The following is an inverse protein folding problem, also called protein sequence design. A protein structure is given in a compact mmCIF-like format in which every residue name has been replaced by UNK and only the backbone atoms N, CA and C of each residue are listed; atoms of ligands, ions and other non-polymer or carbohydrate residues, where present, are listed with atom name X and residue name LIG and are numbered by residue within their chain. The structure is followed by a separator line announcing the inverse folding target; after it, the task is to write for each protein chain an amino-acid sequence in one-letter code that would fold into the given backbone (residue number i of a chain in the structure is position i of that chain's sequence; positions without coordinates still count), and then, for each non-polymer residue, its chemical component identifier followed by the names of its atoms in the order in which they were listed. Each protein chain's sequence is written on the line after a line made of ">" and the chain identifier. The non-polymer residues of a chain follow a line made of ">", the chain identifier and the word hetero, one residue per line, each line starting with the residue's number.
data_IF_350614303615
#
_entry.id   IF_350614303615
#
_cell.length_a   1.000
_cell.length_b   1.000
_cell.length_c   1.000
_cell.angle_alpha   90.00
_cell.angle_beta   90.00
_cell.angle_gamma   90.00
#
_symmetry.space_group_name_H-M   'P 1'
#
loop_
_entity.id
_entity.type
_entity.pdbx_description
1 polymer ?
#
# COMPACT_ATOMS: atom_id res chain seq x y z
N UNK A 1 2.83 -27.68 21.40
CA UNK A 1 3.81 -26.95 20.90
C UNK A 1 3.81 -27.02 19.06
N UNK A 2 3.07 -27.40 18.53
CA UNK A 2 3.56 -28.07 16.93
C UNK A 2 2.49 -27.15 16.50
N UNK A 3 0.85 -26.97 17.17
CA UNK A 3 -0.16 -26.18 16.22
C UNK A 3 0.20 -25.05 15.85
N UNK A 4 1.07 -24.20 16.36
CA UNK A 4 1.18 -22.70 16.14
C UNK A 4 2.11 -22.78 15.22
N UNK A 5 2.88 -23.47 14.74
CA UNK A 5 4.29 -24.05 14.30
C UNK A 5 3.29 -24.02 12.46
N UNK A 6 2.39 -25.49 12.78
CA UNK A 6 2.16 -25.31 11.40
C UNK A 6 1.02 -24.55 11.03
N UNK A 7 0.31 -23.86 11.42
CA UNK A 7 -1.06 -22.82 11.62
C UNK A 7 0.29 -21.01 10.73
N UNK A 8 1.50 -21.01 11.85
CA UNK A 8 2.53 -19.89 11.47
C UNK A 8 3.11 -20.23 9.72
N UNK A 9 3.14 -21.12 9.54
CA UNK A 9 4.15 -21.43 8.41
C UNK A 9 3.38 -22.25 7.03
N UNK A 10 1.75 -22.04 7.48
CA UNK A 10 1.16 -22.01 6.10
C UNK A 10 0.23 -20.58 5.42
N UNK A 11 0.81 -19.05 6.39
CA UNK A 11 0.65 -17.92 5.76
C UNK A 11 2.05 -17.34 5.40
N UNK A 12 3.33 -17.92 5.74
CA UNK A 12 4.20 -17.82 4.96
C UNK A 12 4.80 -16.36 5.90
N UNK A 13 4.03 -15.15 6.38
CA UNK A 13 4.45 -13.94 6.56
C UNK A 13 3.42 -13.72 7.67
N UNK A 14 4.19 -13.14 9.00
CA UNK A 14 3.40 -13.38 10.34
C UNK A 14 3.32 -11.32 10.38
N UNK A 15 2.54 -10.47 10.44
CA UNK A 15 2.16 -9.15 10.24
C UNK A 15 1.93 -8.72 12.12
N UNK A 16 2.51 -7.50 12.04
CA UNK A 16 2.82 -6.37 13.44
C UNK A 16 1.45 -6.65 14.08
N UNK A 17 0.27 -6.33 13.07
CA UNK A 17 -0.62 -6.31 13.54
C UNK A 17 -1.54 -7.20 14.33
N UNK A 18 -1.24 -8.34 13.33
CA UNK A 18 -1.99 -9.95 14.16
C UNK A 18 -0.87 -10.70 15.54
N UNK A 19 0.31 -9.85 15.49
CA UNK A 19 0.74 -9.97 16.38
C UNK A 19 0.54 -9.40 17.72
N UNK A 20 -0.13 -8.03 17.25
CA UNK A 20 -0.59 -7.13 18.97
C UNK A 20 -1.92 -7.62 18.72
N UNK A 21 -2.78 -8.03 18.40
CA UNK A 21 -4.14 -8.36 18.23
C UNK A 21 -4.07 -10.02 19.06
N UNK A 22 -3.08 -10.88 18.59
CA UNK A 22 -2.61 -12.25 19.43
C UNK A 22 -2.17 -11.88 21.25
N UNK A 23 -1.25 -10.73 21.08
CA UNK A 23 -0.76 -10.43 21.85
C UNK A 23 -1.95 -9.92 23.11
N UNK A 24 -2.58 -9.14 22.44
CA UNK A 24 -3.97 -8.40 23.54
C UNK A 24 -5.05 -9.58 23.99
N UNK A 25 -5.20 -10.66 22.59
CA UNK A 25 -6.36 -11.53 23.17
C UNK A 25 -5.87 -12.68 24.22
N UNK A 26 -4.29 -12.46 24.10
CA UNK A 26 -3.66 -13.94 25.15
C UNK A 26 -3.94 -13.16 26.63
N UNK A 27 -3.84 -12.01 26.45
CA UNK A 27 -3.28 -10.84 27.66
C UNK A 27 -1.49 -11.32 28.11
N UNK A 28 -0.70 -10.89 27.29
CA UNK A 28 0.34 -11.38 26.69
C UNK A 28 1.19 -9.73 26.27
N UNK A 29 1.97 -9.47 26.61
CA UNK A 29 2.76 -8.45 26.40
C UNK A 29 3.44 -8.66 24.89
N UNK A 30 3.39 -8.16 23.97
CA UNK A 30 3.55 -7.75 22.29
C UNK A 30 5.29 -8.39 22.84
N UNK A 31 5.78 -7.22 23.35
CA UNK A 31 7.14 -7.09 23.79
C UNK A 31 8.16 -8.99 23.51
N UNK A 32 6.98 -9.36 24.87
CA UNK A 32 7.32 -11.18 25.11
C UNK A 32 7.25 -11.94 24.26
N UNK A 33 5.51 -11.44 23.36
CA UNK A 33 5.36 -12.31 21.72
C UNK A 33 6.97 -12.08 20.94
N UNK A 34 7.11 -10.81 20.29
CA UNK A 34 8.20 -10.30 19.45
C UNK A 34 9.32 -11.12 20.39
N UNK A 35 9.97 -11.27 21.34
CA UNK A 35 11.36 -11.85 21.89
C UNK A 35 11.23 -13.90 21.65
N UNK A 36 9.99 -14.24 21.99
CA UNK A 36 9.60 -15.92 21.53
C UNK A 36 10.03 -15.85 20.18
N UNK A 37 9.29 -15.07 19.42
CA UNK A 37 9.42 -15.65 17.72
C UNK A 37 10.20 -15.20 17.18
N UNK A 38 11.24 -13.80 17.82
CA UNK A 38 13.07 -14.00 17.69
C UNK A 38 13.76 -15.13 17.72
N UNK A 39 13.38 -15.77 18.99
CA UNK A 39 14.26 -17.19 19.53
C UNK A 39 14.10 -18.23 18.52
N UNK A 40 12.83 -17.73 17.90
CA UNK A 40 12.11 -18.88 17.42
C UNK A 40 12.48 -19.58 15.66
N UNK A 41 13.20 -18.17 15.20
CA UNK A 41 13.87 -17.67 14.20
C UNK A 41 12.86 -17.42 13.30
N UNK A 42 11.64 -17.01 13.84
CA UNK A 42 10.58 -16.70 12.87
C UNK A 42 10.59 -15.48 12.90
N UNK A 43 10.72 -14.55 11.06
CA UNK A 43 11.12 -13.06 10.59
C UNK A 43 9.43 -12.36 10.41
N UNK A 44 9.73 -11.74 11.43
CA UNK A 44 8.21 -10.60 11.29
C UNK A 44 8.33 -9.61 10.23
N UNK A 45 7.39 -9.67 9.15
CA UNK A 45 7.59 -8.80 8.49
C UNK A 45 6.72 -7.67 8.53
N UNK A 46 7.33 -6.51 8.41
CA UNK A 46 6.38 -5.40 8.33
C UNK A 46 5.85 -5.47 7.45
N UNK A 47 4.65 -6.16 6.97
CA UNK A 47 4.07 -5.33 5.67
C UNK A 47 3.32 -4.14 5.85
N UNK A 48 4.28 -2.77 5.84
CA UNK A 48 3.49 -1.89 6.03
C UNK A 48 2.35 -1.88 4.91
N UNK A 49 0.92 -2.15 5.40
CA UNK A 49 0.09 -1.73 4.39
C UNK A 49 -0.02 -0.62 3.83
N UNK A 50 1.07 -0.34 3.03
CA UNK A 50 1.31 1.27 2.37
C UNK A 50 -0.12 1.17 1.42
N UNK A 51 -1.04 0.53 2.00
CA UNK A 51 -2.37 1.63 1.46
C UNK A 51 -2.26 2.47 2.60
N UNK A 52 -1.21 3.45 2.34
CA UNK A 52 -2.34 4.60 2.65
C UNK A 52 -3.30 5.02 1.94
N UNK A 53 -4.34 5.00 2.53
CA UNK A 53 -5.16 5.95 1.64
C UNK A 53 -4.62 6.65 0.91
N UNK A 54 -4.06 6.86 -0.39
CA UNK A 54 -3.27 8.25 -0.89
C UNK A 54 -4.37 9.17 -0.58
N UNK A 55 -3.64 9.86 0.58
CA UNK A 55 -4.33 11.05 0.97
C UNK A 55 -4.50 11.56 -0.47
N UNK A 56 -5.45 12.05 -0.69
CA UNK A 56 -6.06 12.78 -2.01
C UNK A 56 -5.18 13.50 -2.49
N UNK A 57 -4.00 14.02 -2.98
CA UNK A 57 -3.44 14.10 -2.93
C UNK A 57 -3.71 15.62 -3.87
N UNK A 58 -4.26 16.72 -2.99
CA UNK A 58 -5.14 17.79 -4.14
C UNK A 58 -3.80 18.66 -4.86
N UNK A 59 -3.24 17.70 -5.79
CA UNK A 59 -2.32 18.40 -6.66
C UNK A 59 -3.14 17.69 -8.52
N UNK A 60 -2.16 18.54 -8.81
CA UNK A 60 -3.25 18.49 -10.62
C UNK A 60 -2.00 17.20 -10.82
N UNK A 61 -2.37 16.49 -12.30
CA UNK A 61 -2.01 15.52 -12.44
C UNK A 61 -0.88 16.49 -13.38
N UNK A 62 0.20 15.58 -13.82
CA UNK A 62 0.94 15.96 -15.05
C UNK A 62 1.20 14.78 -15.89
N UNK A 63 1.45 15.71 -17.63
CA UNK A 63 1.31 14.88 -18.41
C UNK A 63 2.41 14.17 -18.44
N UNK A 64 1.83 13.12 -19.01
CA UNK A 64 2.92 11.69 -19.38
C UNK A 64 3.82 12.18 -20.49
N UNK A 65 3.94 12.99 -21.95
CA UNK A 65 4.72 12.90 -22.51
C UNK A 65 5.95 14.14 -21.92
N UNK A 66 5.16 15.05 -21.69
CA UNK A 66 5.81 16.39 -21.02
C UNK A 66 6.34 16.30 -19.55
N UNK A 67 5.62 16.11 -19.02
CA UNK A 67 5.80 16.16 -17.83
C UNK A 67 5.05 17.63 -16.90
N UNK A 68 4.56 18.41 -17.78
CA UNK A 68 3.84 19.42 -17.45
C UNK A 68 2.41 19.14 -16.59
N UNK A 69 2.57 20.06 -15.43
CA UNK A 69 1.19 20.20 -14.81
C UNK A 69 0.07 20.37 -15.41
N UNK A 70 -0.99 19.74 -15.34
CA UNK A 70 -2.42 19.71 -16.40
C UNK A 70 -3.22 20.75 -15.09
N UNK A 71 -4.31 21.08 -15.84
CA UNK A 71 -5.40 21.45 -14.48
C UNK A 71 -6.41 20.16 -14.01
N UNK A 72 -5.88 19.10 -14.50
CA UNK A 72 -6.50 17.62 -14.10
C UNK A 72 -6.35 17.57 -12.63
N UNK A 73 -6.86 17.45 -12.06
CA UNK A 73 -7.04 17.13 -10.64
C UNK A 73 -6.38 15.30 -10.41
N UNK A 74 -5.67 15.44 -9.60
CA UNK A 74 -5.53 13.62 -9.56
C UNK A 74 -6.59 12.95 -8.77
N UNK A 75 -7.89 13.65 -8.13
CA UNK A 75 -8.56 12.95 -7.36
C UNK A 75 -10.03 12.71 -8.51
N UNK A 76 -9.73 13.67 -9.53
CA UNK A 76 -11.14 14.08 -10.53
C UNK A 76 -10.94 12.59 -11.44
N UNK A 77 -12.20 11.56 -11.26
CA UNK A 77 -12.57 10.74 -12.52
C UNK A 77 -12.10 10.06 -13.76
N UNK A 78 -11.19 9.12 -13.88
CA UNK A 78 -10.89 9.34 -15.19
C UNK A 78 -11.70 9.23 -16.62
N UNK A 79 -13.01 9.12 -16.39
CA UNK A 79 -13.99 8.97 -17.69
C UNK A 79 -14.17 10.53 -17.73
N UNK A 80 -14.19 11.60 -16.81
CA UNK A 80 -14.36 13.06 -16.86
C UNK A 80 -12.80 13.97 -17.29
N UNK A 81 -12.19 12.90 -16.76
CA UNK A 81 -10.27 14.10 -17.52
C UNK A 81 -10.81 14.47 -19.24
N UNK A 82 -10.35 15.65 -19.08
CA UNK A 82 -10.18 16.23 -20.41
C UNK A 82 -8.48 15.79 -20.86
N UNK A 83 -8.12 15.33 -22.21
CA UNK A 83 -7.04 14.83 -22.53
C UNK A 83 -6.51 13.70 -22.07
N UNK A 84 -7.09 12.59 -21.12
CA UNK A 84 -6.85 11.07 -21.01
C UNK A 84 -7.14 10.64 -21.80
N UNK A 85 -5.91 9.66 -22.19
CA UNK A 85 -5.70 8.89 -23.42
C UNK A 85 -5.61 6.99 -22.50
N UNK A 86 -6.87 6.27 -22.79
CA UNK A 86 -7.01 5.43 -21.96
C UNK A 86 -5.55 4.36 -22.61
N UNK A 87 -5.17 4.23 -21.65
CA UNK A 87 -3.84 2.67 -21.64
C UNK A 87 -2.70 3.76 -21.77
N UNK A 88 -2.55 4.98 -22.21
CA UNK A 88 -1.34 5.98 -22.51
C UNK A 88 -1.43 7.23 -20.90
N UNK A 89 -2.76 7.02 -20.48
CA UNK A 89 -2.28 8.23 -19.24
C UNK A 89 -2.90 9.52 -19.78
N UNK A 90 -2.34 10.45 -18.80
CA UNK A 90 -2.50 11.86 -18.84
C UNK A 90 -2.18 12.55 -19.41
N UNK A 91 -2.52 13.38 -20.40
CA UNK A 91 -1.89 14.36 -21.14
C UNK A 91 -1.90 15.98 -21.25
N UNK A 92 -0.96 16.82 -21.16
CA UNK A 92 -1.95 18.50 -21.56
C UNK A 92 -2.30 18.74 -22.60
N UNK A 93 -2.98 19.73 -22.83
CA UNK A 93 -3.69 20.06 -24.08
C UNK A 93 -2.84 19.88 -25.15
N UNK A 94 -1.47 20.96 -25.22
CA UNK A 94 -0.81 20.74 -26.24
C UNK A 94 -0.48 19.25 -26.63
N UNK A 95 0.02 18.09 -26.07
CA UNK A 95 0.83 17.12 -26.10
C UNK A 95 -0.41 16.41 -27.14
N UNK A 96 -1.89 16.22 -26.29
CA UNK A 96 -3.01 15.83 -26.62
C UNK A 96 -3.52 16.29 -28.19
N UNK A 97 -3.07 17.62 -28.69
CA UNK A 97 -3.06 18.34 -29.69
C UNK A 97 -1.90 17.74 -30.97
N UNK A 98 -1.07 17.47 -30.48
CA UNK A 98 0.01 16.62 -31.17
C UNK A 98 0.30 15.48 -31.77
N UNK A 99 -0.58 14.78 -30.95
CA UNK A 99 -1.67 13.30 -31.47
C UNK A 99 -2.13 12.84 -32.34
#
# INVERSE_FOLDING_TARGET
>A
MTYLKDKLQQQGYLTRDQLKEYAKNNGISYALVKKVLSDLGIKIYDINPGEKEKSISAGFENCVLCGKKTKIKSSQEVEIRDYYVKGIGQLCEECYQDL
#
